data_IF_218942499945
#
_entry.id   IF_218942499945
#
_cell.length_a   1.000
_cell.length_b   1.000
_cell.length_c   1.000
_cell.angle_alpha   90.00
_cell.angle_beta   90.00
_cell.angle_gamma   90.00
#
_symmetry.space_group_name_H-M   'P 1'
#
loop_
_entity.id
_entity.type
_entity.pdbx_description
1 polymer ?
#
# COMPACT_ATOMS: atom_id res chain seq x y z
N UNK A 1 -16.67 0.71 -4.45
CA UNK A 1 -15.41 -0.05 -5.49
C UNK A 1 -15.08 1.13 -5.47
N UNK A 2 -13.21 0.97 -5.47
CA UNK A 2 -12.19 1.52 -5.41
C UNK A 2 -12.08 1.76 -7.29
N UNK A 3 -11.44 2.28 -7.87
CA UNK A 3 -10.70 2.48 -9.43
C UNK A 3 -9.25 2.07 -9.20
N UNK A 4 -9.09 1.44 -10.03
CA UNK A 4 -8.02 0.55 -10.28
C UNK A 4 -6.46 1.54 -11.28
N UNK A 5 -5.87 1.93 -10.60
CA UNK A 5 -4.65 2.52 -11.53
C UNK A 5 -4.82 3.88 -10.77
N UNK A 6 -5.67 4.39 -9.65
CA UNK A 6 -5.27 5.30 -8.64
C UNK A 6 -4.36 5.39 -7.72
N UNK A 7 -4.55 6.53 -6.93
CA UNK A 7 -3.02 6.99 -6.26
C UNK A 7 -3.68 6.31 -4.82
N UNK A 8 -2.46 5.32 -4.02
CA UNK A 8 -2.46 4.58 -3.10
C UNK A 8 -1.22 4.36 -1.92
N UNK A 9 -1.45 4.32 -0.88
CA UNK A 9 -0.46 4.29 -0.12
C UNK A 9 -0.76 3.03 1.23
N UNK A 10 1.07 2.60 0.87
CA UNK A 10 0.98 1.67 1.99
C UNK A 10 1.32 1.97 3.26
N UNK A 11 0.86 2.10 4.58
CA UNK A 11 0.82 2.16 5.56
C UNK A 11 2.11 1.40 5.93
N UNK A 12 3.36 1.78 6.75
CA UNK A 12 4.50 1.22 7.34
C UNK A 12 3.66 0.90 8.71
N UNK A 13 3.69 0.06 9.43
CA UNK A 13 3.66 -0.34 11.10
C UNK A 13 4.25 0.56 12.13
N UNK A 14 3.70 1.12 13.05
CA UNK A 14 4.22 2.08 14.07
C UNK A 14 5.66 1.27 14.83
N UNK A 15 4.94 -0.22 15.03
CA UNK A 15 6.36 -0.81 14.98
C UNK A 15 7.67 -1.34 14.84
N UNK A 16 7.37 -1.03 13.02
CA UNK A 16 8.96 -1.43 11.94
C UNK A 16 9.08 -0.11 11.80
N UNK A 17 8.80 1.03 12.34
CA UNK A 17 9.09 2.58 12.20
C UNK A 17 10.36 2.95 12.82
N UNK A 18 11.54 3.30 12.30
CA UNK A 18 12.68 4.09 13.21
C UNK A 18 12.07 5.37 12.95
N UNK A 19 12.75 6.44 14.10
CA UNK A 19 12.75 7.91 13.92
C UNK A 19 12.29 8.63 13.00
N UNK A 20 13.02 8.09 11.88
CA UNK A 20 12.88 8.87 10.76
C UNK A 20 12.62 8.12 9.53
N UNK A 21 11.60 7.10 9.62
CA UNK A 21 11.37 6.17 8.79
C UNK A 21 9.97 6.95 8.22
N UNK A 22 9.32 6.62 6.68
CA UNK A 22 8.57 7.40 6.37
C UNK A 22 7.24 6.45 6.88
N UNK A 23 6.24 7.22 7.22
CA UNK A 23 4.78 6.72 7.80
C UNK A 23 4.32 5.83 6.55
N UNK A 24 4.12 6.33 4.89
CA UNK A 24 3.64 5.82 4.17
C UNK A 24 4.47 5.30 3.07
N UNK A 25 4.19 4.65 1.89
CA UNK A 25 5.48 4.06 0.70
C UNK A 25 3.99 4.43 -0.17
N UNK A 26 4.34 5.64 -0.97
CA UNK A 26 3.08 5.67 -2.04
C UNK A 26 3.22 4.91 -3.34
N UNK A 27 2.13 4.37 -4.25
CA UNK A 27 1.54 3.26 -5.26
C UNK A 27 1.04 3.52 -5.85
N UNK A 28 0.20 2.40 -6.56
CA UNK A 28 -0.78 2.60 -7.69
C UNK A 28 -1.84 1.60 -6.88
N UNK A 29 -2.61 1.64 -7.04
CA UNK A 29 -4.15 0.75 -6.17
C UNK A 29 -4.14 -0.11 -7.70
N UNK A 30 -3.74 -1.48 -7.59
CA UNK A 30 -3.63 -2.43 -8.52
C UNK A 30 -5.03 -3.58 -8.38
N UNK A 31 -5.68 -3.71 -6.93
CA UNK A 31 -6.88 -4.50 -6.69
C UNK A 31 -6.69 -5.11 -5.59
N UNK A 32 -7.55 -6.26 -5.03
CA UNK A 32 -7.90 -6.68 -4.04
C UNK A 32 -7.07 -7.99 -4.21
N UNK A 33 -6.78 -8.62 -3.35
CA UNK A 33 -6.46 -9.96 -2.82
C UNK A 33 -7.51 -11.19 -2.47
N UNK A 34 -7.21 -12.39 -2.96
CA UNK A 34 -7.77 -13.21 -2.48
C UNK A 34 -7.98 -13.43 -1.31
N UNK A 35 -7.26 -12.86 -0.60
CA UNK A 35 -6.99 -13.06 1.10
C UNK A 35 -8.26 -11.46 1.76
N UNK A 36 -9.18 -11.72 3.10
CA UNK A 36 -9.98 -10.61 3.37
C UNK A 36 -9.07 -9.67 3.68
N UNK A 37 -9.58 -8.42 3.26
CA UNK A 37 -9.18 -6.93 3.08
C UNK A 37 -7.77 -6.83 3.03
N UNK A 38 -7.02 -7.52 1.98
CA UNK A 38 -6.02 -7.17 1.65
C UNK A 38 -6.01 -6.72 -0.30
N UNK A 39 -4.80 -5.78 0.01
CA UNK A 39 -4.74 -4.97 -1.81
C UNK A 39 -3.56 -5.49 -2.07
N UNK A 40 -3.65 -5.40 -2.97
CA UNK A 40 -2.12 -5.11 -4.29
C UNK A 40 -1.87 -3.96 -4.41
N UNK A 41 -1.05 -3.69 -4.01
CA UNK A 41 -0.55 -2.29 -4.64
C UNK A 41 0.70 -2.05 -5.69
N UNK A 42 1.22 -1.50 -6.47
CA UNK A 42 2.11 -1.49 -6.62
C UNK A 42 3.38 -0.10 -6.22
N UNK A 43 4.38 -0.37 -5.27
CA UNK A 43 5.10 0.44 -4.85
C UNK A 43 6.08 1.15 -5.37
N UNK A 44 6.04 2.17 -5.86
CA UNK A 44 6.74 3.25 -6.62
C UNK A 44 8.10 3.26 -6.80
N UNK A 45 8.27 3.61 -5.16
CA UNK A 45 10.01 3.38 -4.85
C UNK A 45 10.63 2.21 -4.67
N UNK A 46 10.18 0.93 -4.75
CA UNK A 46 10.76 -0.31 -4.62
C UNK A 46 10.27 -1.11 -6.10
N UNK A 47 9.24 -0.48 -7.17
CA UNK A 47 9.25 -1.15 -8.43
C UNK A 47 8.76 -2.45 -8.14
N UNK A 48 8.13 -2.69 -7.12
CA UNK A 48 6.97 -3.53 -6.98
C UNK A 48 6.24 -4.00 -6.63
N UNK A 49 4.81 -4.95 -6.68
CA UNK A 49 3.91 -5.64 -5.98
C UNK A 49 3.88 -5.93 -4.34
N UNK A 50 3.24 -5.27 -3.87
CA UNK A 50 3.12 -5.43 -2.57
C UNK A 50 1.54 -5.95 -2.32
N UNK A 51 1.34 -6.80 -1.61
CA UNK A 51 0.12 -7.07 -0.74
C UNK A 51 -0.12 -6.55 0.52
N UNK A 52 -0.74 -5.66 1.06
CA UNK A 52 -1.18 -5.07 2.31
C UNK A 52 -2.49 -4.81 3.11
N UNK A 53 -2.38 -5.11 4.39
CA UNK A 53 -3.97 -4.85 4.96
C UNK A 53 -4.00 -3.74 5.28
N UNK A 54 -3.03 -2.70 5.00
CA UNK A 54 -3.34 -1.40 5.77
C UNK A 54 -2.53 -0.14 4.12
N UNK A 55 -3.87 0.18 3.64
CA UNK A 55 -4.08 0.66 2.62
C UNK A 55 -4.58 2.07 2.52
N UNK A 56 -4.18 3.04 2.06
CA UNK A 56 -5.05 4.33 2.40
C UNK A 56 -5.42 4.73 0.49
N UNK A 57 -6.43 4.67 -0.17
CA UNK A 57 -6.51 4.40 -1.51
C UNK A 57 -7.62 5.73 -1.27
N UNK A 58 -7.06 6.76 -2.61
CA UNK A 58 -7.79 7.91 -2.76
C UNK A 58 -8.65 7.70 -4.24
#
# INVERSE_FOLDING_TARGET
MRIFGCKAYVLTPKEKRLKWDPKRREGIFMGYEERPKAYRVYEIEAGQVVISHKVEIH
#
